data_IF_288803370823
#
_entry.id   IF_288803370823
#
_cell.length_a   1.000
_cell.length_b   1.000
_cell.length_c   1.000
_cell.angle_alpha   90.00
_cell.angle_beta   90.00
_cell.angle_gamma   90.00
#
_symmetry.space_group_name_H-M   'P 1'
#
loop_
_entity.id
_entity.type
_entity.pdbx_description
1 polymer ?
#
# COMPACT_ATOMS: atom_id res chain seq x y z
N UNK A 1 -10.43 -8.71 -13.35
CA UNK A 1 -9.41 -8.78 -12.10
C UNK A 1 -8.54 -7.62 -11.95
N UNK A 2 -8.42 -6.32 -10.98
CA UNK A 2 -7.16 -6.12 -10.82
C UNK A 2 -5.44 -7.05 -10.79
N UNK A 3 -4.17 -6.51 -11.01
CA UNK A 3 -3.32 -7.49 -11.18
C UNK A 3 -2.49 -6.20 -11.54
N UNK A 4 -2.03 -5.76 -10.12
CA UNK A 4 -0.57 -4.77 -10.37
C UNK A 4 0.67 -5.57 -9.90
N UNK A 5 1.57 -5.58 -10.79
CA UNK A 5 2.70 -5.99 -10.45
C UNK A 5 3.93 -5.08 -10.66
N UNK A 6 5.22 -5.29 -10.53
CA UNK A 6 6.39 -4.58 -10.87
C UNK A 6 6.67 -4.01 -9.67
N UNK A 7 8.02 -3.11 -9.84
CA UNK A 7 8.40 -1.88 -8.75
C UNK A 7 8.59 -0.72 -9.57
N UNK A 8 7.67 0.06 -9.28
CA UNK A 8 8.45 1.96 -10.29
C UNK A 8 8.64 2.78 -9.23
N UNK A 9 9.92 3.45 -9.66
CA UNK A 9 10.54 4.62 -8.91
C UNK A 9 9.78 5.87 -9.04
N UNK A 10 9.38 6.49 -8.55
CA UNK A 10 8.52 7.24 -8.51
C UNK A 10 8.51 8.93 -7.33
N UNK A 11 8.56 9.71 -7.96
CA UNK A 11 8.60 11.17 -6.99
C UNK A 11 7.74 11.92 -6.07
N UNK A 12 7.78 12.13 -5.49
CA UNK A 12 6.47 13.33 -4.47
C UNK A 12 7.19 14.35 -4.71
N UNK A 13 5.67 15.28 -5.10
CA UNK A 13 6.15 17.05 -5.18
C UNK A 13 5.75 17.38 -3.65
N UNK A 14 6.71 18.59 -3.75
CA UNK A 14 6.75 19.25 -2.27
C UNK A 14 5.12 19.73 -1.28
N UNK A 15 4.26 19.51 -2.25
CA UNK A 15 2.62 19.46 -2.04
C UNK A 15 2.43 18.14 -1.39
N UNK A 16 2.96 16.81 -1.92
CA UNK A 16 3.08 15.74 -1.48
C UNK A 16 1.76 15.33 -2.13
N UNK A 17 2.07 15.09 -4.15
CA UNK A 17 1.66 14.93 -4.77
C UNK A 17 2.23 14.24 -5.59
N UNK A 18 2.09 12.80 -6.04
CA UNK A 18 2.78 12.08 -6.74
C UNK A 18 1.87 11.76 -8.54
N UNK A 19 2.83 11.27 -9.10
CA UNK A 19 1.77 10.63 -10.88
C UNK A 19 1.69 9.22 -10.79
N UNK A 20 0.59 8.40 -10.97
CA UNK A 20 0.59 7.11 -10.65
C UNK A 20 1.14 6.67 -12.22
N UNK A 21 2.04 5.44 -12.12
CA UNK A 21 2.45 5.24 -13.57
C UNK A 21 1.84 5.24 -14.53
N UNK A 22 1.86 4.77 -15.71
CA UNK A 22 1.06 5.25 -16.78
C UNK A 22 0.06 4.17 -16.57
N UNK A 23 1.02 2.66 -16.58
CA UNK A 23 0.29 1.01 -16.60
C UNK A 23 -0.01 0.90 -15.42
N UNK A 24 -0.24 1.40 -14.34
CA UNK A 24 -0.85 1.22 -13.11
C UNK A 24 -1.85 2.44 -13.00
N UNK A 25 -2.00 3.69 -13.62
CA UNK A 25 -3.53 4.91 -14.38
C UNK A 25 -3.83 3.79 -15.01
N UNK A 26 -3.52 2.96 -16.34
CA UNK A 26 -4.78 2.25 -16.97
C UNK A 26 -5.21 1.20 -16.28
N UNK A 27 -4.69 0.03 -15.55
CA UNK A 27 -5.42 -0.58 -14.75
C UNK A 27 -6.36 -0.29 -13.91
N UNK A 28 -5.97 1.04 -13.20
CA UNK A 28 -6.92 1.62 -11.75
C UNK A 28 -8.17 2.15 -12.97
N UNK A 29 -7.69 2.59 -14.01
CA UNK A 29 -8.75 3.22 -14.85
C UNK A 29 -10.17 2.13 -14.79
N UNK A 30 -9.75 1.11 -15.63
CA UNK A 30 -10.28 -0.04 -15.95
C UNK A 30 -10.95 -0.62 -15.00
N UNK A 31 -10.40 -0.85 -13.62
CA UNK A 31 -10.93 -1.64 -12.49
C UNK A 31 -11.75 -0.72 -11.42
N UNK A 32 -11.25 0.52 -11.71
CA UNK A 32 -12.13 0.98 -10.48
C UNK A 32 -12.84 2.86 -10.96
N UNK A 33 -12.32 3.23 -11.99
CA UNK A 33 -12.24 4.72 -12.65
C UNK A 33 -11.20 5.48 -11.97
N UNK A 34 -10.26 4.97 -11.38
CA UNK A 34 -9.06 5.42 -10.76
C UNK A 34 -9.48 6.23 -9.36
N UNK A 35 -10.26 5.48 -9.09
CA UNK A 35 -11.42 5.70 -7.03
C UNK A 35 -10.50 4.59 -6.40
N UNK A 36 -9.36 4.92 -5.63
CA UNK A 36 -8.87 3.81 -4.96
C UNK A 36 -8.93 4.31 -3.04
N UNK A 37 -8.32 3.72 -2.37
CA UNK A 37 -8.12 3.71 -1.03
C UNK A 37 -6.74 3.60 -0.37
N UNK A 38 -6.00 4.77 0.00
CA UNK A 38 -4.85 4.49 0.76
C UNK A 38 -5.36 4.49 2.18
N UNK A 39 -4.34 3.33 2.72
CA UNK A 39 -4.13 3.34 4.48
C UNK A 39 -2.83 3.04 4.71
N UNK A 40 -2.63 3.13 6.34
CA UNK A 40 -1.54 2.12 6.76
C UNK A 40 -1.44 0.94 6.51
N UNK A 41 -0.03 0.31 6.23
CA UNK A 41 0.29 -1.11 6.21
C UNK A 41 0.36 -1.25 8.00
N UNK A 42 -0.02 -2.23 8.40
CA UNK A 42 -0.45 -2.56 10.10
C UNK A 42 0.84 -3.19 10.62
N UNK A 43 2.00 -3.51 9.55
CA UNK A 43 2.93 -4.41 9.80
C UNK A 43 4.19 -3.22 10.28
N UNK A 44 5.31 -4.31 10.77
CA UNK A 44 6.51 -3.57 11.44
C UNK A 44 7.51 -2.36 9.97
N UNK A 45 7.02 -2.77 8.98
CA UNK A 45 6.81 -2.31 7.66
C UNK A 45 6.12 -0.79 7.11
N UNK A 46 6.82 0.30 7.82
CA UNK A 46 6.24 1.52 7.42
C UNK A 46 5.67 1.85 6.19
N UNK A 47 4.86 1.07 5.64
CA UNK A 47 4.55 1.47 3.90
C UNK A 47 3.09 1.89 3.87
N UNK A 48 2.81 2.42 2.69
CA UNK A 48 1.27 2.69 2.55
C UNK A 48 0.37 1.34 1.95
N UNK A 49 -0.94 0.90 2.11
CA UNK A 49 -1.50 0.24 1.24
C UNK A 49 -2.22 1.12 0.61
N UNK A 50 -2.17 1.14 -1.05
CA UNK A 50 -3.58 1.35 -1.92
C UNK A 50 -3.95 0.61 -2.51
N UNK A 51 -5.68 0.31 -2.73
CA UNK A 51 -6.29 -0.22 -2.69
C UNK A 51 -7.10 0.02 -4.16
N UNK A 52 -7.68 -0.26 -4.85
CA UNK A 52 -8.64 0.26 -5.98
C UNK A 52 -9.90 -0.12 -5.00
N UNK A 53 -10.33 0.67 -5.22
CA UNK A 53 -11.88 0.87 -4.32
C UNK A 53 -12.84 -0.44 -3.91
N UNK A 54 -13.41 -0.79 -5.26
CA UNK A 54 -13.85 -2.47 -4.77
C UNK A 54 -13.17 -3.30 -3.70
N UNK A 55 -11.99 -3.83 -4.38
CA UNK A 55 -11.28 -4.58 -3.83
C UNK A 55 -11.03 -4.03 -1.97
N UNK A 56 -11.55 -2.97 -1.34
CA UNK A 56 -11.02 -2.33 -0.31
C UNK A 56 -12.25 -2.57 0.39
N UNK A 57 -13.58 -2.38 -0.92
CA UNK A 57 -15.09 -2.79 0.08
C UNK A 57 -15.45 -4.30 0.48
N UNK A 58 -14.42 -4.77 -0.70
CA UNK A 58 -14.42 -6.77 -0.16
C UNK A 58 -14.00 -6.92 1.37
N UNK A 59 -12.70 -5.85 1.37
CA UNK A 59 -11.80 -6.20 2.54
C UNK A 59 -12.07 -5.78 4.01
N UNK A 60 -12.65 -4.71 3.85
CA UNK A 60 -13.38 -3.53 5.08
C UNK A 60 -14.01 -4.31 5.88
N UNK A 61 -15.12 -4.95 5.88
CA UNK A 61 -15.81 -6.16 6.50
C UNK A 61 -15.28 -7.05 7.29
N UNK A 62 -13.87 -7.41 6.74
CA UNK A 62 -13.60 -8.63 7.57
C UNK A 62 -12.94 -7.75 8.43
N UNK A 63 -11.94 -6.66 8.59
CA UNK A 63 -11.00 -6.06 9.61
C UNK A 63 -12.33 -5.55 10.62
N UNK A 64 -13.50 -5.29 10.11
CA UNK A 64 -14.57 -4.27 11.26
C UNK A 64 -14.81 -5.24 11.61
N UNK A 65 -14.96 -6.93 11.29
CA UNK A 65 -15.42 -7.74 12.42
C UNK A 65 -14.59 -8.63 13.35
N UNK A 66 -12.91 -7.87 13.48
CA UNK A 66 -12.19 -7.93 13.82
C UNK A 66 -12.43 -8.19 15.59
N UNK A 67 -12.17 -9.41 16.45
CA UNK A 67 -12.62 -8.64 18.10
C UNK A 67 -11.92 -7.83 18.33
N UNK A 68 -12.81 -6.81 18.80
CA UNK A 68 -12.33 -5.59 19.72
C UNK A 68 -12.15 -5.76 21.01
N UNK A 69 -12.22 -6.97 21.65
CA UNK A 69 -11.37 -6.87 23.05
C UNK A 69 -10.26 -7.64 22.61
N UNK A 70 -9.63 -8.01 21.63
CA UNK A 70 -7.82 -8.28 21.08
C UNK A 70 -6.98 -6.82 21.24
N UNK A 71 -6.12 -6.99 21.81
CA UNK A 71 -5.25 -5.46 21.84
C UNK A 71 -4.44 -5.50 20.32
N UNK A 72 -4.43 -6.58 19.62
CA UNK A 72 -3.48 -6.48 18.40
C UNK A 72 -4.84 -6.30 17.09
N UNK A 73 -5.91 -6.74 17.66
CA UNK A 73 -7.18 -6.23 16.43
C UNK A 73 -7.38 -5.26 16.26
N UNK A 74 -7.55 -4.36 17.61
CA UNK A 74 -7.50 -3.10 17.43
C UNK A 74 -6.97 -2.25 17.06
N UNK A 75 -5.36 -2.84 17.42
CA UNK A 75 -4.58 -1.76 16.66
C UNK A 75 -4.37 -2.00 15.16
N UNK A 76 -4.53 -3.35 14.42
CA UNK A 76 -4.85 -3.07 13.08
C UNK A 76 -5.92 -2.58 12.55
N UNK A 77 -7.19 -2.50 13.87
CA UNK A 77 -8.07 -1.76 12.79
C UNK A 77 -7.60 -0.35 13.09
N UNK A 78 -7.32 0.36 14.05
CA UNK A 78 -6.54 1.49 14.08
C UNK A 78 -6.00 2.27 13.28
N UNK A 79 -4.85 0.71 12.03
CA UNK A 79 -4.32 1.29 11.43
C UNK A 79 -4.42 1.23 10.45
N UNK A 80 -5.13 0.26 9.77
CA UNK A 80 -5.79 0.09 8.59
C UNK A 80 -6.95 0.93 8.08
N UNK A 81 -8.23 1.08 9.20
CA UNK A 81 -9.49 1.66 9.11
C UNK A 81 -9.31 2.99 9.57
N UNK A 82 -8.09 3.01 10.09
CA UNK A 82 -8.50 4.78 11.38
C UNK A 82 -7.41 5.83 9.90
N UNK A 83 -6.69 5.15 9.20
CA UNK A 83 -5.73 5.67 8.04
C UNK A 83 -6.42 5.57 6.76
N UNK A 84 -7.51 5.17 6.55
CA UNK A 84 -8.38 4.55 5.47
C UNK A 84 -8.89 6.14 4.74
N UNK A 85 -8.02 6.43 3.58
CA UNK A 85 -9.03 7.75 2.81
C UNK A 85 -8.76 7.58 1.77
N UNK A 86 -10.50 7.71 0.93
CA UNK A 86 -10.94 7.40 -0.49
C UNK A 86 -9.68 8.39 -0.84
N UNK A 87 -9.38 8.17 -2.21
CA UNK A 87 -8.87 9.40 -3.12
C UNK A 87 -9.56 8.63 -4.56
N UNK A 88 -9.32 9.91 -5.18
CA UNK A 88 -9.32 9.61 -6.85
C UNK A 88 -8.00 10.32 -7.78
N UNK A 89 -8.04 10.18 -8.71
CA UNK A 89 -6.78 10.31 -9.66
C UNK A 89 -7.14 11.61 -10.35
N UNK A 90 -6.50 12.51 -10.30
CA UNK A 90 -6.97 13.56 -11.01
C UNK A 90 -6.53 13.57 -12.54
N UNK A 91 -6.85 14.56 -13.27
CA UNK A 91 -6.90 14.62 -14.79
C UNK A 91 -5.29 14.00 -15.56
N UNK A 92 -4.41 14.08 -14.85
CA UNK A 92 -2.76 14.05 -14.73
C UNK A 92 -2.57 12.95 -14.21
N UNK A 93 -3.76 11.75 -13.67
CA UNK A 93 -3.43 10.95 -13.09
C UNK A 93 -2.85 10.80 -12.13
N UNK A 94 -2.54 11.95 -11.27
CA UNK A 94 -2.05 12.15 -9.93
C UNK A 94 -3.21 12.13 -8.96
N UNK A 95 -2.32 11.55 -7.38
CA UNK A 95 -3.06 11.76 -6.42
C UNK A 95 -2.10 13.06 -5.32
N UNK A 96 -3.35 13.19 -4.39
CA UNK A 96 -2.93 14.16 -3.01
C UNK A 96 -2.20 12.89 -1.93
N UNK A 97 -0.88 12.64 -1.20
CA UNK A 97 -0.55 12.15 -0.07
C UNK A 97 -1.18 12.96 0.83
N UNK A 98 -2.34 12.40 2.08
CA UNK A 98 -2.42 13.03 3.14
C UNK A 98 -1.30 12.84 4.15
N UNK A 99 -1.30 14.69 4.60
CA UNK A 99 -0.01 14.16 5.39
C UNK A 99 -0.04 13.54 6.85
N UNK A 100 -0.43 12.96 7.36
CA UNK A 100 -0.77 12.10 8.09
C UNK A 100 -0.04 10.86 7.51
N UNK A 101 -0.78 9.86 6.56
CA UNK A 101 0.04 8.97 5.72
C UNK A 101 1.27 9.18 5.40
N UNK A 102 1.63 10.25 4.73
CA UNK A 102 2.92 10.90 4.41
C UNK A 102 3.95 10.49 5.98
N UNK A 103 3.36 11.08 7.17
CA UNK A 103 4.53 11.05 8.19
C UNK A 103 4.30 9.82 8.68
N UNK A 104 3.25 8.76 8.75
CA UNK A 104 3.55 7.30 8.73
C UNK A 104 4.37 6.32 8.48
N UNK A 105 4.55 6.72 6.97
CA UNK A 105 5.39 5.96 6.22
C UNK A 105 6.84 6.41 5.96
N UNK A 106 6.55 7.52 6.17
CA UNK A 106 8.22 8.05 6.52
C UNK A 106 8.33 8.85 5.00
N UNK A 107 7.34 9.39 4.37
CA UNK A 107 7.16 8.93 2.70
C UNK A 107 8.21 10.49 2.43
N UNK A 108 9.60 11.02 1.89
CA UNK A 108 10.02 11.69 1.04
C UNK A 108 9.77 12.00 -0.36
N UNK A 109 10.76 12.26 -1.01
CA UNK A 109 10.68 13.00 -2.70
C UNK A 109 10.77 11.59 -3.21
N UNK A 110 11.71 10.79 -3.09
CA UNK A 110 12.07 9.43 -3.73
C UNK A 110 11.15 8.54 -3.19
N UNK A 111 10.40 7.58 -4.07
CA UNK A 111 9.33 6.48 -3.42
C UNK A 111 9.80 5.19 -4.16
N UNK A 112 9.10 4.13 -3.56
CA UNK A 112 9.08 3.08 -4.53
C UNK A 112 7.68 2.34 -4.31
N UNK A 113 7.16 1.93 -5.33
CA UNK A 113 5.50 2.27 -5.76
C UNK A 113 5.38 0.67 -6.65
N UNK A 114 5.30 -0.63 -5.42
CA UNK A 114 5.12 -1.82 -5.34
C UNK A 114 3.90 -2.54 -6.19
N UNK A 115 3.73 -3.34 -6.62
CA UNK A 115 2.69 -3.95 -7.05
C UNK A 115 2.36 -5.52 -6.82
N UNK A 116 1.45 -5.55 -5.93
CA UNK A 116 1.28 -6.89 -5.13
C UNK A 116 0.05 -7.54 -5.29
N UNK A 117 -0.43 -7.72 -6.59
CA UNK A 117 -1.06 -8.19 -7.22
C UNK A 117 -2.77 -7.24 -7.21
N UNK A 118 -3.50 -7.74 -5.96
CA UNK A 118 -4.59 -7.23 -5.69
C UNK A 118 -4.56 -5.44 -4.89
N UNK A 119 -3.38 -5.31 -5.02
CA UNK A 119 -3.05 -3.93 -3.80
C UNK A 119 -1.87 -3.53 -4.44
N UNK A 120 -1.58 -1.69 -4.38
CA UNK A 120 -0.04 -2.01 -4.60
C UNK A 120 0.58 -1.07 -2.98
N UNK A 121 1.63 -1.05 -2.88
CA UNK A 121 2.26 -0.86 -1.73
C UNK A 121 3.38 0.67 -2.00
N UNK A 122 3.17 1.56 -1.08
CA UNK A 122 4.24 3.00 -1.63
C UNK A 122 4.66 3.14 -0.28
N UNK A 123 6.45 3.16 -0.49
CA UNK A 123 7.63 3.02 0.03
C UNK A 123 7.97 4.49 0.08
N UNK A 124 9.03 4.78 1.24
CA UNK A 124 10.23 5.91 1.10
C UNK A 124 11.17 4.53 0.26
N UNK A 125 11.87 5.25 -0.58
CA UNK A 125 12.80 4.63 -1.89
C UNK A 125 13.92 4.18 -0.76
N UNK A 126 14.50 4.57 0.07
CA UNK A 126 15.69 4.43 1.28
C UNK A 126 14.47 3.14 1.80
N UNK A 127 13.79 3.32 2.51
CA UNK A 127 13.21 2.24 3.43
C UNK A 127 12.80 0.85 2.60
N UNK A 128 12.63 0.62 1.47
CA UNK A 128 12.99 -0.33 0.51
C UNK A 128 13.86 -0.72 0.30
N UNK A 129 14.83 -0.41 0.15
CA UNK A 129 16.29 -0.79 -0.13
C UNK A 129 16.62 -1.24 1.39
N UNK A 130 16.22 -0.70 1.79
CA UNK A 130 16.99 -0.97 3.60
C UNK A 130 16.12 -2.42 3.79
N UNK A 131 14.97 -2.11 3.44
CA UNK A 131 13.71 -3.50 4.21
C UNK A 131 14.27 -4.60 3.08
N UNK A 132 14.67 -4.71 1.83
CA UNK A 132 15.32 -5.91 1.04
C UNK A 132 16.87 -6.30 1.61
N UNK A 133 17.31 -5.47 2.00
CA UNK A 133 19.10 -5.47 2.57
C UNK A 133 18.95 -6.35 4.13
N UNK A 134 17.90 -6.30 4.61
CA UNK A 134 17.31 -6.81 5.55
C UNK A 134 16.92 -8.31 5.74
N UNK A 135 18.94 -8.97 5.82
CA UNK A 135 18.54 -10.62 5.82
C UNK A 135 17.92 -11.31 7.13
N UNK A 136 16.92 -11.72 6.32
CA UNK A 136 16.03 -12.92 6.69
C UNK A 136 16.56 -13.86 7.11
N UNK A 137 18.05 -13.71 7.72
CA UNK A 137 18.59 -15.50 7.59
C UNK A 137 18.23 -15.60 9.00
N UNK A 138 17.22 -15.28 9.79
CA UNK A 138 16.90 -16.01 11.72
C UNK A 138 15.72 -16.20 10.91
N UNK A 139 14.61 -16.13 10.18
CA UNK A 139 13.24 -16.23 9.86
C UNK A 139 13.28 -18.05 8.93
N UNK A 140 13.08 -18.57 10.04
CA UNK A 140 12.78 -20.27 9.21
C UNK A 140 11.77 -20.23 7.68
N UNK A 141 11.88 -20.82 6.82
CA UNK A 141 11.05 -20.48 5.57
C UNK A 141 9.75 -21.51 5.88
N UNK A 142 8.72 -20.52 5.83
CA UNK A 142 7.27 -21.31 6.52
C UNK A 142 7.59 -22.57 5.42
N UNK A 143 6.70 -23.61 5.34
CA UNK A 143 6.41 -24.87 4.38
C UNK A 143 5.86 -23.91 3.24
N UNK A 144 4.51 -23.24 3.32
CA UNK A 144 4.21 -22.85 2.27
C UNK A 144 5.04 -22.09 0.95
N UNK A 145 6.35 -21.44 1.55
CA UNK A 145 7.28 -20.96 1.08
C UNK A 145 7.94 -21.80 0.26
N UNK A 146 8.48 -23.34 0.93
CA UNK A 146 8.87 -24.31 0.29
C UNK A 146 8.26 -25.00 -1.21
N UNK A 147 7.04 -24.98 -0.98
CA UNK A 147 6.14 -25.38 -1.89
C UNK A 147 6.01 -24.57 -3.39
N UNK A 148 6.85 -23.07 -2.94
CA UNK A 148 7.14 -22.35 -4.11
C UNK A 148 8.41 -22.47 -4.43
N UNK A 149 8.54 -22.85 -5.65
CA UNK A 149 10.61 -23.82 -5.99
C UNK A 149 10.86 -22.15 -6.41
N UNK A 150 11.29 -21.32 -5.79
CA UNK A 150 11.91 -19.81 -5.13
C UNK A 150 13.68 -20.03 -4.77
#
# INVERSE_FOLDING_TARGET
MSNFLGSHAINMDAKGRLAIPARVREELAHACSGRIVLTANADEERCLLMYPEPQWEALRPQIEALPNMNKAARRLQRLLLGHATPLELDSAGRILVPPTLRSYARLEKKLMLIGQGKKLELWSEERWFAWLDESSDEDEMPPEMEALSL
#
